data_IF_751715139984
#
_entry.id   IF_751715139984
#
_cell.length_a   1.000
_cell.length_b   1.000
_cell.length_c   1.000
_cell.angle_alpha   90.00
_cell.angle_beta   90.00
_cell.angle_gamma   90.00
#
_symmetry.space_group_name_H-M   'P 1'
#
loop_
_entity.id
_entity.type
_entity.pdbx_description
1 polymer ?
#
# COMPACT_ATOMS: atom_id res chain seq x y z
N UNK A 1 -4.07 17.91 21.21
CA UNK A 1 -5.11 18.06 20.55
C UNK A 1 -4.82 17.05 18.85
N UNK A 2 -5.78 16.09 18.41
CA UNK A 2 -5.77 15.44 17.05
C UNK A 2 -5.70 16.49 15.97
N UNK A 3 -4.60 16.39 15.00
CA UNK A 3 -4.46 17.20 14.07
C UNK A 3 -5.39 16.29 12.79
N UNK A 4 -5.44 14.88 12.65
CA UNK A 4 -6.46 14.73 11.78
C UNK A 4 -7.86 14.16 12.24
N UNK A 5 -9.02 14.11 11.72
CA UNK A 5 -10.66 13.73 12.15
C UNK A 5 -11.17 13.26 10.93
N UNK A 6 -12.19 12.86 11.22
CA UNK A 6 -13.01 11.90 10.14
C UNK A 6 -13.19 13.40 9.38
N UNK A 7 -14.17 14.33 10.05
CA UNK A 7 -14.25 15.57 9.47
C UNK A 7 -14.08 16.27 8.62
N UNK A 8 -12.42 16.09 9.22
CA UNK A 8 -11.58 16.63 8.06
C UNK A 8 -11.18 16.39 6.90
N UNK A 9 -11.27 14.70 6.80
CA UNK A 9 -11.03 13.69 5.88
C UNK A 9 -12.07 14.07 4.90
N UNK A 10 -13.49 13.95 5.83
CA UNK A 10 -14.64 14.16 5.06
C UNK A 10 -14.55 15.54 4.15
N UNK A 11 -14.32 16.57 4.44
CA UNK A 11 -13.77 17.82 3.94
C UNK A 11 -12.77 17.91 3.11
N UNK A 12 -12.32 17.22 2.93
CA UNK A 12 -11.02 17.09 1.95
C UNK A 12 -11.63 16.50 1.14
N UNK A 13 -12.46 15.08 1.10
CA UNK A 13 -13.07 14.70 -0.17
C UNK A 13 -13.69 15.33 -0.67
N UNK A 14 -15.03 15.80 0.02
CA UNK A 14 -15.67 16.56 -1.15
C UNK A 14 -15.33 17.86 -1.33
N UNK A 15 -14.11 18.61 -0.97
CA UNK A 15 -13.52 19.57 -1.52
C UNK A 15 -13.01 19.08 -3.19
N UNK A 16 -12.48 18.34 -2.89
CA UNK A 16 -11.93 17.25 -4.34
C UNK A 16 -12.57 16.50 -5.10
N UNK A 17 -13.91 16.29 -4.46
CA UNK A 17 -14.79 15.84 -5.60
C UNK A 17 -15.72 16.77 -6.68
N UNK A 18 -15.37 18.31 -7.02
CA UNK A 18 -15.70 18.96 -7.98
C UNK A 18 -14.47 19.31 -9.16
N UNK A 19 -14.09 18.39 -9.87
CA UNK A 19 -13.37 18.65 -10.73
C UNK A 19 -13.45 20.03 -11.54
N UNK A 20 -12.78 20.86 -11.69
CA UNK A 20 -12.99 22.00 -12.32
C UNK A 20 -11.66 22.15 -13.80
N UNK A 21 -12.04 21.92 -14.38
CA UNK A 21 -11.31 21.68 -15.92
C UNK A 21 -11.03 23.46 -16.02
N UNK A 22 -9.12 23.27 -16.53
CA UNK A 22 -8.67 24.44 -17.25
C UNK A 22 -8.64 24.55 -18.70
N UNK A 23 -9.16 23.20 -19.16
CA UNK A 23 -9.45 23.63 -20.40
C UNK A 23 -11.09 22.72 -20.89
N UNK A 24 -12.40 23.35 -21.18
CA UNK A 24 -13.69 23.06 -20.90
C UNK A 24 -13.75 22.62 -22.54
N UNK A 25 -13.10 22.92 -23.60
CA UNK A 25 -13.32 22.55 -24.75
C UNK A 25 -12.29 21.34 -25.24
N UNK A 26 -11.26 21.02 -24.74
CA UNK A 26 -10.76 19.49 -24.99
C UNK A 26 -12.04 18.54 -23.94
N UNK A 27 -12.45 19.14 -22.26
CA UNK A 27 -13.27 18.03 -22.20
C UNK A 27 -14.88 17.78 -22.79
N UNK A 28 -15.29 18.59 -23.28
CA UNK A 28 -16.60 19.01 -23.63
C UNK A 28 -16.35 18.11 -25.60
N UNK A 29 -15.08 18.53 -26.25
CA UNK A 29 -14.87 17.15 -27.32
C UNK A 29 -14.55 15.90 -27.19
N UNK A 30 -13.84 15.56 -25.90
CA UNK A 30 -14.29 14.20 -25.30
C UNK A 30 -15.41 13.43 -24.89
N UNK A 31 -16.18 14.11 -24.13
CA UNK A 31 -17.38 13.89 -23.87
C UNK A 31 -18.40 13.31 -25.07
N UNK A 32 -18.28 14.68 -25.91
CA UNK A 32 -19.27 14.06 -27.22
C UNK A 32 -18.41 13.16 -28.16
N UNK A 33 -17.60 12.66 -28.09
CA UNK A 33 -16.70 11.66 -29.12
C UNK A 33 -17.54 10.59 -28.60
N UNK A 34 -17.84 10.42 -27.17
CA UNK A 34 -18.34 8.97 -26.69
C UNK A 34 -19.71 8.99 -26.62
N UNK A 35 -20.24 10.16 -27.22
CA UNK A 35 -22.01 10.52 -26.79
C UNK A 35 -22.24 10.86 -25.59
N UNK A 36 -21.65 10.69 -24.50
CA UNK A 36 -21.77 11.33 -23.46
C UNK A 36 -22.15 12.59 -23.19
N UNK A 37 -23.56 13.12 -22.84
CA UNK A 37 -24.05 14.53 -22.68
C UNK A 37 -23.48 14.68 -21.50
N UNK A 38 -22.22 15.94 -21.68
CA UNK A 38 -21.60 16.24 -20.68
C UNK A 38 -22.28 17.30 -19.42
N UNK A 39 -23.72 18.04 -19.95
CA UNK A 39 -24.49 19.11 -19.06
C UNK A 39 -24.67 18.21 -18.31
N UNK A 40 -26.04 17.23 -18.44
CA UNK A 40 -26.52 15.84 -17.67
C UNK A 40 -25.38 15.17 -16.60
N UNK A 41 -23.97 14.95 -17.44
CA UNK A 41 -23.28 14.48 -16.32
C UNK A 41 -22.97 15.28 -15.12
N UNK A 42 -22.22 16.48 -15.29
CA UNK A 42 -21.57 17.59 -14.44
C UNK A 42 -23.10 18.02 -13.49
N UNK A 43 -24.73 17.81 -14.09
CA UNK A 43 -25.40 18.16 -13.25
C UNK A 43 -25.85 17.09 -11.88
N UNK A 44 -25.46 16.12 -12.39
CA UNK A 44 -25.50 14.46 -11.63
C UNK A 44 -24.50 14.68 -10.30
N UNK A 45 -23.50 15.25 -10.98
CA UNK A 45 -22.16 15.27 -10.28
C UNK A 45 -22.70 16.13 -8.70
N UNK A 46 -22.86 17.44 -9.27
CA UNK A 46 -23.30 18.91 -8.37
C UNK A 46 -24.50 18.26 -7.34
N UNK A 47 -25.46 17.81 -8.07
CA UNK A 47 -26.61 17.28 -7.27
C UNK A 47 -26.53 16.34 -6.03
N UNK A 48 -25.52 15.37 -6.27
CA UNK A 48 -25.23 14.05 -5.52
C UNK A 48 -24.45 14.87 -3.90
N UNK A 49 -23.43 15.79 -3.96
CA UNK A 49 -23.41 16.50 -3.39
C UNK A 49 -23.12 17.78 -2.55
N UNK A 50 -24.33 18.32 -3.06
CA UNK A 50 -24.76 19.79 -2.98
C UNK A 50 -25.47 20.04 -1.78
N UNK A 51 -26.13 18.61 -1.32
CA UNK A 51 -26.27 19.24 0.39
C UNK A 51 -24.98 19.37 1.24
N UNK A 52 -23.69 18.40 1.14
CA UNK A 52 -22.87 18.07 1.98
C UNK A 52 -21.66 19.68 1.48
N UNK A 53 -21.75 20.12 0.48
CA UNK A 53 -21.02 21.17 -0.65
C UNK A 53 -21.12 22.38 0.50
N UNK A 54 -22.98 22.69 0.26
CA UNK A 54 -23.31 23.65 1.17
C UNK A 54 -23.12 24.17 2.07
N UNK A 55 -22.55 23.10 3.62
CA UNK A 55 -22.15 23.19 4.61
C UNK A 55 -21.32 23.66 5.02
N UNK A 56 -19.77 23.27 4.18
CA UNK A 56 -18.55 24.33 3.90
C UNK A 56 -18.06 25.48 2.84
N UNK A 57 -18.82 25.25 1.75
CA UNK A 57 -18.61 26.25 0.71
C UNK A 57 -18.91 27.72 1.34
N UNK A 58 -18.00 28.54 1.00
CA UNK A 58 -18.12 29.85 1.27
C UNK A 58 -18.91 30.53 0.88
N UNK A 59 -19.72 31.34 1.67
CA UNK A 59 -21.23 32.04 1.54
C UNK A 59 -21.24 32.87 0.07
N UNK A 60 -20.24 33.46 -0.17
CA UNK A 60 -19.98 33.91 -2.04
C UNK A 60 -20.71 32.87 -2.84
N UNK A 61 -19.92 31.71 -2.78
CA UNK A 61 -20.43 30.99 -3.91
C UNK A 61 -21.33 29.69 -3.64
N UNK A 62 -22.27 29.86 -2.78
CA UNK A 62 -23.56 29.54 -2.48
C UNK A 62 -24.47 29.74 -3.45
N UNK A 63 -24.71 31.10 -4.43
CA UNK A 63 -25.68 31.02 -4.95
C UNK A 63 -25.13 30.48 -6.50
N UNK A 64 -24.42 30.00 -6.92
CA UNK A 64 -23.51 29.18 -7.79
C UNK A 64 -23.55 27.61 -7.78
N UNK A 65 -23.61 27.37 -6.34
CA UNK A 65 -24.11 26.32 -5.88
C UNK A 65 -25.77 25.74 -6.18
N UNK A 66 -26.54 26.65 -5.49
CA UNK A 66 -28.02 26.86 -5.75
C UNK A 66 -28.73 26.34 -7.11
N UNK A 67 -27.99 27.62 -8.08
CA UNK A 67 -28.28 27.71 -9.57
C UNK A 67 -27.91 26.66 -10.53
N UNK A 68 -26.56 25.53 -9.71
CA UNK A 68 -26.32 24.65 -11.13
C UNK A 68 -24.98 25.31 -11.63
N UNK A 69 -24.40 26.32 -11.32
CA UNK A 69 -23.09 26.53 -12.40
C UNK A 69 -21.69 26.43 -11.90
N UNK A 70 -22.16 26.10 -10.38
CA UNK A 70 -20.48 25.93 -9.81
C UNK A 70 -19.30 24.81 -10.14
N UNK A 71 -19.94 23.57 -10.72
CA UNK A 71 -18.95 23.14 -12.17
C UNK A 71 -19.39 22.88 -13.30
N UNK A 72 -19.50 24.57 -14.06
CA UNK A 72 -19.85 24.69 -15.63
C UNK A 72 -18.96 25.92 -16.07
N UNK A 73 -19.05 25.66 -17.45
CA UNK A 73 -18.18 26.65 -17.95
C UNK A 73 -18.76 28.13 -17.86
N UNK A 74 -19.86 28.05 -17.94
CA UNK A 74 -20.82 29.50 -17.31
C UNK A 74 -20.43 30.03 -16.29
N UNK A 75 -19.48 29.79 -15.30
CA UNK A 75 -19.07 30.03 -13.90
C UNK A 75 -18.48 31.38 -14.14
N UNK A 76 -18.43 32.24 -13.72
CA UNK A 76 -18.13 33.69 -14.02
C UNK A 76 -16.47 33.62 -13.49
N UNK A 77 -15.86 34.27 -14.27
CA UNK A 77 -14.02 33.89 -13.85
C UNK A 77 -13.63 34.08 -12.71
N UNK A 78 -14.28 35.20 -11.94
CA UNK A 78 -14.19 35.48 -10.74
C UNK A 78 -14.83 34.29 -9.65
N UNK A 79 -15.49 34.06 -10.06
CA UNK A 79 -16.18 33.12 -9.01
C UNK A 79 -15.73 31.78 -9.05
N UNK A 80 -15.00 31.73 -10.31
CA UNK A 80 -13.62 30.43 -10.61
C UNK A 80 -12.49 30.56 -10.16
N UNK A 81 -12.07 32.04 -9.70
CA UNK A 81 -10.92 31.73 -8.97
C UNK A 81 -11.05 31.50 -7.65
N UNK A 82 -12.35 32.34 -7.07
CA UNK A 82 -12.21 32.23 -5.27
C UNK A 82 -12.73 30.48 -4.99
N UNK A 83 -13.18 29.81 -6.21
CA UNK A 83 -13.80 28.46 -5.72
C UNK A 83 -12.33 27.76 -5.71
N UNK A 84 -11.59 27.42 -6.98
CA UNK A 84 -10.18 27.33 -6.85
C UNK A 84 -9.52 27.32 -5.69
N UNK A 85 -9.28 29.05 -5.40
CA UNK A 85 -8.62 29.35 -4.20
C UNK A 85 -8.97 28.66 -3.13
N UNK A 86 -10.28 28.54 -2.72
CA UNK A 86 -10.84 27.65 -1.52
C UNK A 86 -10.37 26.44 -1.52
N UNK A 87 -10.56 25.81 -2.78
CA UNK A 87 -10.48 24.43 -3.21
C UNK A 87 -8.56 24.37 -2.59
N UNK A 88 -8.15 24.85 -2.84
CA UNK A 88 -6.60 24.97 -2.79
C UNK A 88 -5.72 25.04 -1.34
N UNK A 89 -6.77 25.90 -0.54
CA UNK A 89 -6.62 26.65 0.59
C UNK A 89 -7.18 25.24 1.15
N UNK A 90 -7.98 24.44 1.55
CA UNK A 90 -8.49 23.30 2.40
C UNK A 90 -8.00 22.11 1.69
N UNK A 91 -7.28 22.26 0.45
CA UNK A 91 -5.81 20.75 0.62
C UNK A 91 -4.75 21.20 1.14
N UNK A 92 -4.11 22.08 1.05
CA UNK A 92 -3.11 22.99 2.07
C UNK A 92 -3.57 22.97 3.30
N UNK A 93 -4.26 23.09 4.18
CA UNK A 93 -4.73 22.68 5.52
C UNK A 93 -4.79 21.52 5.79
N UNK A 94 -5.41 20.62 4.67
CA UNK A 94 -5.21 18.90 5.08
C UNK A 94 -3.62 18.26 5.26
N UNK A 95 -3.48 19.16 4.10
CA UNK A 95 -1.67 18.82 4.13
C UNK A 95 -0.77 18.68 5.31
N UNK A 96 -0.99 20.56 5.81
CA UNK A 96 -0.59 20.62 6.89
C UNK A 96 -0.75 20.02 7.99
N UNK A 97 -1.63 19.44 8.53
CA UNK A 97 -2.00 18.43 9.33
C UNK A 97 -1.73 17.07 9.23
N UNK A 98 -1.54 16.60 7.96
CA UNK A 98 -0.67 15.46 7.66
C UNK A 98 0.85 15.63 7.96
N UNK A 99 1.10 16.80 7.39
CA UNK A 99 2.84 16.85 8.02
C UNK A 99 2.76 17.33 9.57
N UNK A 100 1.94 17.58 10.14
CA UNK A 100 1.76 17.81 11.83
C UNK A 100 2.02 16.51 12.14
N UNK A 101 0.98 15.47 11.72
CA UNK A 101 0.79 14.19 12.54
C UNK A 101 2.32 13.43 12.13
N UNK A 102 3.33 13.61 11.75
CA UNK A 102 4.55 12.96 11.29
C UNK A 102 5.70 13.57 12.25
N UNK A 103 5.03 15.21 12.25
CA UNK A 103 6.16 16.02 12.87
C UNK A 103 5.82 15.54 14.63
N UNK A 104 4.73 15.52 14.86
CA UNK A 104 4.28 14.65 16.02
C UNK A 104 4.79 12.96 16.27
N UNK A 105 4.61 12.18 15.83
CA UNK A 105 5.18 10.77 15.56
C UNK A 105 6.71 10.84 15.72
N UNK A 106 7.78 12.03 15.19
CA UNK A 106 8.85 11.72 15.63
C UNK A 106 9.01 12.34 16.59
N UNK A 107 8.62 13.18 17.12
CA UNK A 107 8.60 13.85 18.43
C UNK A 107 8.61 13.29 20.10
N UNK A 108 7.36 12.12 19.85
CA UNK A 108 7.44 11.04 20.44
C UNK A 108 7.94 9.96 20.10
N UNK A 109 9.09 9.70 19.25
CA UNK A 109 9.60 8.31 19.24
C UNK A 109 10.44 7.88 20.31
N UNK A 110 11.08 8.43 21.22
CA UNK A 110 11.94 7.93 22.35
C UNK A 110 11.17 7.05 23.33
N UNK A 111 9.59 7.51 23.43
CA UNK A 111 8.43 7.04 24.23
C UNK A 111 7.57 6.11 24.17
N UNK A 112 8.15 5.00 22.93
CA UNK A 112 6.95 4.15 22.10
C UNK A 112 8.57 3.01 21.85
N UNK A 113 7.63 1.75 21.87
CA UNK A 113 8.30 0.58 21.54
C UNK A 113 8.86 1.02 20.22
N UNK A 114 10.06 0.28 20.08
CA UNK A 114 10.87 0.84 18.72
C UNK A 114 10.11 0.19 16.85
N UNK A 115 9.59 -0.81 17.47
CA UNK A 115 9.09 -1.49 16.43
C UNK A 115 7.66 -1.37 16.48
N UNK A 116 7.06 -0.47 17.18
CA UNK A 116 5.56 0.64 17.18
C UNK A 116 5.95 1.62 16.41
N UNK A 117 7.02 2.33 16.62
CA UNK A 117 7.78 3.73 15.67
C UNK A 117 7.68 3.51 14.34
N UNK A 118 8.50 2.22 14.09
CA UNK A 118 8.90 1.84 12.78
C UNK A 118 7.46 1.46 11.91
N UNK A 119 6.33 0.62 12.56
CA UNK A 119 5.27 0.69 12.20
C UNK A 119 4.62 1.80 11.78
N UNK A 120 4.87 2.51 12.37
CA UNK A 120 3.64 4.13 11.99
C UNK A 120 4.49 4.96 11.09
N UNK A 121 5.79 4.93 10.73
CA UNK A 121 6.58 5.67 9.96
C UNK A 121 6.51 5.48 8.56
N UNK A 122 6.38 3.95 8.37
CA UNK A 122 5.81 2.88 7.06
C UNK A 122 4.58 3.63 7.23
N UNK A 123 3.70 3.85 7.60
CA UNK A 123 2.10 4.24 7.27
C UNK A 123 0.98 3.03 7.59
N UNK A 124 -0.17 3.00 7.56
CA UNK A 124 -1.04 1.56 7.76
C UNK A 124 -1.65 2.19 6.74
N UNK A 125 -1.38 3.21 6.16
CA UNK A 125 -2.62 3.31 4.67
C UNK A 125 -3.25 2.18 4.35
N UNK A 126 -4.10 2.17 4.05
CA UNK A 126 -4.48 1.30 2.95
C UNK A 126 -4.06 -0.54 3.29
N UNK A 127 -3.86 -0.52 4.77
CA UNK A 127 -4.02 -1.59 5.60
C UNK A 127 -5.61 -2.18 5.72
N UNK A 128 -5.74 -3.40 6.59
CA UNK A 128 -7.27 -3.83 6.45
C UNK A 128 -7.09 -4.65 7.74
N UNK A 129 -7.96 -3.93 8.71
CA UNK A 129 -8.04 -4.73 9.77
C UNK A 129 -8.87 -6.77 9.70
N UNK A 130 -7.56 -7.16 9.97
CA UNK A 130 -8.38 -8.76 9.82
C UNK A 130 -9.37 -9.31 11.24
N UNK A 131 -8.29 -8.94 12.04
CA UNK A 131 -8.70 -9.97 13.38
C UNK A 131 -8.89 -8.48 14.97
N UNK A 132 -9.64 -8.46 15.63
CA UNK A 132 -10.09 -8.29 16.97
C UNK A 132 -9.70 -8.71 17.93
N UNK A 133 -9.00 -8.74 18.73
CA UNK A 133 -9.14 -9.38 19.95
C UNK A 133 -8.89 -8.84 21.50
N UNK A 134 -10.50 -8.30 21.74
CA UNK A 134 -10.16 -7.59 23.18
C UNK A 134 -10.59 -7.95 24.18
N UNK A 135 -9.96 -7.87 25.51
CA UNK A 135 -10.30 -8.32 26.91
C UNK A 135 -10.50 -6.82 27.82
N UNK A 136 -10.83 -7.24 28.86
CA UNK A 136 -10.53 -6.26 29.77
C UNK A 136 -9.85 -4.99 29.84
N UNK A 137 -8.43 -5.66 29.62
CA UNK A 137 -6.99 -4.60 29.93
C UNK A 137 -6.52 -4.63 28.55
N UNK A 138 -7.03 -5.74 27.51
CA UNK A 138 -5.84 -5.82 26.49
C UNK A 138 -6.79 -5.52 25.04
N UNK A 139 -6.44 -4.83 24.23
CA UNK A 139 -6.62 -5.10 22.93
C UNK A 139 -5.76 -5.11 21.83
N UNK A 140 -5.85 -6.07 21.01
CA UNK A 140 -5.05 -6.27 20.09
C UNK A 140 -5.68 -6.23 18.45
N UNK A 141 -5.28 -5.72 17.36
CA UNK A 141 -5.74 -5.45 16.25
C UNK A 141 -4.76 -6.48 15.41
N UNK A 142 -5.15 -7.10 14.65
CA UNK A 142 -4.10 -8.11 13.51
C UNK A 142 -4.85 -7.50 12.08
N UNK A 143 -3.73 -6.49 11.75
CA UNK A 143 -3.68 -5.48 10.55
C UNK A 143 -3.15 -6.16 9.04
N UNK A 144 -3.95 -6.85 8.01
CA UNK A 144 -3.18 -7.20 6.98
C UNK A 144 -2.23 -6.06 6.61
N UNK A 145 -1.13 -5.58 5.98
CA UNK A 145 -0.77 -4.53 5.16
C UNK A 145 -0.24 -4.90 3.93
N UNK A 146 -1.07 -6.01 3.29
CA UNK A 146 -0.28 -6.64 1.57
C UNK A 146 -1.36 -5.43 1.10
N UNK A 147 -0.62 -4.79 0.17
CA UNK A 147 -1.05 -3.97 -1.00
C UNK A 147 -1.00 -2.50 -0.70
N UNK A 148 -0.25 -2.45 0.64
CA UNK A 148 0.12 -1.26 1.12
C UNK A 148 1.53 -0.60 1.35
N UNK A 149 2.10 0.33 1.48
CA UNK A 149 2.98 0.86 1.07
C UNK A 149 4.21 0.42 2.19
N UNK A 150 3.87 -0.97 2.83
CA UNK A 150 5.17 -1.38 3.41
C UNK A 150 5.73 -2.69 3.08
N UNK A 151 6.90 -3.42 3.26
CA UNK A 151 7.27 -4.46 2.62
C UNK A 151 6.82 -5.78 3.51
N UNK A 152 6.25 -4.60 4.78
CA UNK A 152 5.40 -5.66 5.81
C UNK A 152 3.96 -6.17 5.19
N UNK A 153 3.92 -7.73 5.39
CA UNK A 153 2.95 -8.34 5.48
C UNK A 153 1.44 -8.11 6.26
N UNK A 154 2.13 -8.67 7.69
CA UNK A 154 1.27 -8.26 8.81
C UNK A 154 1.59 -7.77 10.04
N UNK A 155 0.59 -7.05 10.59
CA UNK A 155 0.94 -6.07 11.86
C UNK A 155 -0.04 -6.13 12.58
N UNK A 156 0.35 -6.87 13.77
CA UNK A 156 -0.50 -6.47 15.24
C UNK A 156 0.42 -5.73 16.32
N UNK A 157 -1.17 -5.06 16.57
CA UNK A 157 -0.52 -4.17 17.45
C UNK A 157 -1.39 -3.98 18.49
N UNK A 158 -0.59 -4.45 19.96
CA UNK A 158 -1.12 -4.55 20.94
C UNK A 158 -1.24 -3.55 22.19
N UNK A 159 -2.56 -2.91 22.41
CA UNK A 159 -2.66 -2.14 22.99
C UNK A 159 -2.87 -2.47 25.03
N UNK A 160 -2.03 -2.03 25.64
CA UNK A 160 -1.82 -2.83 27.03
C UNK A 160 -2.34 -1.93 28.26
N UNK A 161 -3.31 -2.53 28.96
CA UNK A 161 -3.83 -1.68 29.88
C UNK A 161 -4.80 -0.04 29.29
N UNK A 162 -5.63 -0.59 28.73
CA UNK A 162 -6.85 0.30 28.00
C UNK A 162 -7.32 0.63 28.76
N UNK A 163 -7.04 2.38 28.95
CA UNK A 163 -8.33 3.24 30.17
C UNK A 163 -9.13 3.63 29.47
N UNK A 164 -9.22 4.19 28.15
CA UNK A 164 -10.04 4.91 27.45
C UNK A 164 -10.04 4.54 25.85
N UNK A 165 -11.72 4.14 25.18
CA UNK A 165 -11.94 3.70 23.78
C UNK A 165 -12.82 4.57 23.70
N UNK A 166 -13.05 5.42 22.32
CA UNK A 166 -14.15 5.75 21.53
C UNK A 166 -14.02 5.97 20.59
N UNK A 167 -15.69 5.04 19.77
CA UNK A 167 -15.78 4.36 18.30
C UNK A 167 -15.30 2.83 18.71
N UNK A 168 -15.65 2.09 17.54
CA UNK A 168 -15.67 0.76 17.53
C UNK A 168 -14.72 0.47 16.14
N UNK A 169 -14.02 -0.29 16.28
CA UNK A 169 -13.56 -1.47 14.71
C UNK A 169 -14.60 -2.24 14.50
N UNK A 170 -14.49 -2.56 13.08
CA UNK A 170 -14.91 -3.89 12.32
C UNK A 170 -13.90 -4.29 11.15
N UNK A 171 -14.25 -5.77 11.44
CA UNK A 171 -13.48 -6.00 10.84
C UNK A 171 -13.46 -5.73 9.14
N UNK A 172 -12.78 -6.25 8.53
CA UNK A 172 -12.12 -5.55 6.95
C UNK A 172 -12.18 -4.27 6.76
N UNK A 173 -12.47 -3.32 8.02
CA UNK A 173 -12.49 -1.71 7.55
C UNK A 173 -11.03 -1.98 7.14
N UNK A 174 -11.12 -0.64 6.11
CA UNK A 174 -9.41 -0.33 5.79
C UNK A 174 -8.95 1.58 7.08
N UNK A 175 -7.99 1.55 7.23
CA UNK A 175 -7.20 2.25 7.49
C UNK A 175 -6.60 3.22 6.71
N UNK A 176 -7.01 4.40 7.08
CA UNK A 176 -6.89 5.40 5.92
C UNK A 176 -5.67 6.54 6.52
N UNK A 177 -5.68 6.49 7.93
CA UNK A 177 -5.08 7.67 8.22
C UNK A 177 -4.92 7.10 10.14
N UNK A 178 -3.60 7.37 10.37
CA UNK A 178 -3.54 6.79 12.14
C UNK A 178 -2.78 8.21 12.46
N UNK A 179 -2.55 8.31 13.49
CA UNK A 179 -2.10 9.55 14.55
C UNK A 179 -1.81 9.20 16.11
N UNK A 180 -0.65 9.35 16.76
CA UNK A 180 -0.47 9.00 17.69
C UNK A 180 0.24 10.23 18.82
N UNK A 181 -0.45 10.15 19.86
CA UNK A 181 0.00 11.02 21.17
C UNK A 181 0.06 10.58 22.15
N UNK A 182 1.21 11.21 23.12
CA UNK A 182 1.76 10.82 24.04
C UNK A 182 1.32 11.74 25.54
N UNK A 183 -0.01 11.68 25.83
CA UNK A 183 -0.56 12.47 26.53
C UNK A 183 -0.16 11.63 28.22
N UNK A 184 0.79 12.68 28.79
CA UNK A 184 1.63 12.06 30.05
C UNK A 184 2.02 10.90 30.40
N UNK A 185 1.31 9.99 30.68
CA UNK A 185 2.34 8.37 30.91
C UNK A 185 1.21 7.81 29.65
N UNK A 186 0.35 8.06 29.00
CA UNK A 186 -0.30 6.88 28.32
C UNK A 186 -0.02 7.33 26.90
N UNK A 187 0.00 6.48 25.70
CA UNK A 187 -0.27 6.62 24.37
C UNK A 187 -1.68 6.42 23.68
N UNK A 188 -2.03 7.87 22.91
CA UNK A 188 -2.96 7.70 22.14
C UNK A 188 -2.75 7.48 21.16
N UNK A 189 -3.70 7.05 20.56
CA UNK A 189 -3.76 6.23 19.28
C UNK A 189 -5.06 6.55 18.47
N UNK A 190 -5.08 7.33 17.34
CA UNK A 190 -6.30 7.73 17.09
C UNK A 190 -6.22 6.87 15.14
N UNK A 191 -7.45 6.06 14.66
CA UNK A 191 -7.62 5.69 13.21
C UNK A 191 -8.89 6.35 12.79
N UNK A 192 -8.45 7.07 11.74
CA UNK A 192 -9.24 7.03 10.42
C UNK A 192 -9.74 5.77 9.33
N UNK A 193 -10.96 5.31 9.88
CA UNK A 193 -11.16 4.17 8.60
C UNK A 193 -12.13 4.43 7.48
N UNK A 194 -12.03 3.27 6.88
CA UNK A 194 -12.81 3.18 5.91
C UNK A 194 -13.80 2.12 5.56
N UNK A 195 -15.08 1.94 5.45
CA UNK A 195 -16.11 0.84 4.53
C UNK A 195 -15.83 -0.19 6.32
N UNK A 196 -17.48 0.36 6.62
CA UNK A 196 -17.63 1.75 6.84
C UNK A 196 -16.65 2.93 7.48
N UNK A 197 -17.30 3.92 6.93
CA UNK A 197 -16.10 5.34 7.78
C UNK A 197 -16.42 5.18 9.43
N UNK A 198 -15.18 5.33 10.03
CA UNK A 198 -15.17 5.59 11.38
C UNK A 198 -14.06 6.42 11.77
N UNK A 199 -14.47 7.31 12.91
CA UNK A 199 -13.21 7.88 13.28
C UNK A 199 -12.91 6.60 15.31
N UNK A 200 -11.91 6.05 15.48
CA UNK A 200 -11.65 5.10 16.45
C UNK A 200 -10.42 5.72 17.67
N UNK A 201 -10.67 6.09 18.78
CA UNK A 201 -9.63 6.76 19.30
C UNK A 201 -9.10 5.64 20.72
N UNK A 202 -8.52 5.01 20.76
CA UNK A 202 -7.91 4.30 21.78
C UNK A 202 -6.80 4.39 22.72
N UNK A 203 -6.67 4.59 24.01
CA UNK A 203 -6.13 5.45 25.11
C UNK A 203 -5.41 4.11 25.93
N UNK A 204 -4.06 3.79 26.10
CA UNK A 204 -3.36 2.33 26.55
C UNK A 204 -2.27 3.21 27.67
N UNK A 205 -1.56 2.48 28.42
CA UNK A 205 -0.61 2.35 29.29
C UNK A 205 0.56 2.50 28.10
N UNK A 206 0.51 1.19 27.77
CA UNK A 206 1.54 0.65 26.28
C UNK A 206 0.86 0.26 25.33
N UNK A 207 1.81 0.77 23.82
CA UNK A 207 1.14 0.14 23.18
C UNK A 207 2.24 -0.40 22.23
N UNK A 208 2.58 -1.99 21.74
CA UNK A 208 4.05 -2.50 20.81
C UNK A 208 3.57 -2.93 19.42
N UNK A 209 4.18 -3.12 19.06
CA UNK A 209 3.50 -3.74 17.81
C UNK A 209 4.70 -5.24 17.42
N UNK A 210 3.72 -6.06 16.06
CA UNK A 210 4.87 -6.93 15.77
C UNK A 210 4.69 -6.95 14.07
N UNK A 211 5.41 -6.97 13.90
CA UNK A 211 5.71 -6.81 12.19
C UNK A 211 5.88 -8.52 11.94
N UNK A 212 5.24 -8.81 10.39
CA UNK A 212 5.56 -9.97 10.11
C UNK A 212 5.65 -9.71 8.38
N UNK A 213 6.34 -10.83 7.72
CA UNK A 213 6.96 -10.68 6.56
C UNK A 213 5.96 -12.04 5.66
N UNK A 214 6.13 -12.20 4.32
CA UNK A 214 5.46 -13.42 3.72
C UNK A 214 7.35 -13.99 3.26
N UNK A 215 7.22 -15.51 3.87
CA UNK A 215 8.39 -15.92 2.89
C UNK A 215 8.31 -15.93 1.29
N UNK A 216 9.32 -15.71 1.24
CA UNK A 216 9.39 -15.40 -0.41
C UNK A 216 8.91 -16.46 -1.24
N UNK A 217 9.01 -18.03 -1.29
CA UNK A 217 7.99 -18.99 -0.87
C UNK A 217 6.50 -18.50 -1.51
N UNK A 218 6.15 -17.74 -0.68
CA UNK A 218 5.04 -17.31 -0.63
C UNK A 218 4.20 -16.67 -2.47
N UNK A 219 5.31 -15.70 -2.24
CA UNK A 219 5.23 -14.94 -3.71
C UNK A 219 5.53 -16.11 -4.53
N UNK A 220 6.08 -17.00 -4.69
CA UNK A 220 6.52 -17.73 -6.18
C UNK A 220 5.97 -18.71 -6.18
N UNK A 221 5.16 -19.36 -5.26
CA UNK A 221 3.84 -20.55 -5.39
C UNK A 221 2.66 -20.46 -5.19
N UNK A 222 2.54 -19.22 -4.39
CA UNK A 222 0.90 -18.59 -3.99
C UNK A 222 0.18 -17.78 -4.18
N UNK A 223 1.18 -16.41 -4.30
CA UNK A 223 0.31 -15.07 -4.45
C UNK A 223 0.09 -15.07 -5.70
N UNK A 224 -1.30 -14.66 -6.08
CA UNK A 224 -1.73 -14.47 -7.22
C UNK A 224 -2.29 -15.78 -8.32
N UNK A 225 -2.45 -16.69 -7.49
CA UNK A 225 -2.98 -17.69 -7.96
C UNK A 225 -1.81 -18.93 -9.03
N UNK A 226 -0.03 -18.36 -8.49
CA UNK A 226 0.89 -18.52 -9.38
C UNK A 226 0.53 -20.15 -9.45
N UNK A 227 0.50 -20.81 -8.42
CA UNK A 227 0.14 -22.34 -8.66
C UNK A 227 -0.63 -22.84 -7.87
N UNK A 228 -1.90 -23.23 -8.72
CA UNK A 228 -3.11 -23.67 -8.41
C UNK A 228 -2.92 -24.32 -7.10
N UNK A 229 -2.33 -25.58 -7.13
CA UNK A 229 -2.38 -26.79 -6.75
C UNK A 229 -0.76 -26.96 -5.90
N UNK A 230 -0.28 -26.20 -4.79
CA UNK A 230 1.04 -26.04 -4.12
C UNK A 230 0.71 -27.30 -3.04
N UNK A 231 2.09 -28.00 -2.98
CA UNK A 231 1.96 -29.28 -2.09
C UNK A 231 2.99 -28.44 -0.78
N UNK A 232 2.16 -28.66 0.30
CA UNK A 232 2.94 -28.75 1.43
C UNK A 232 4.17 -29.02 1.91
N UNK A 233 4.99 -29.78 1.14
CA UNK A 233 6.06 -30.46 1.17
C UNK A 233 6.83 -29.44 0.49
N UNK A 234 6.44 -29.13 -0.77
CA UNK A 234 6.97 -28.05 -2.09
C UNK A 234 7.07 -26.79 -1.16
N UNK A 235 6.20 -26.62 -0.89
CA UNK A 235 6.13 -25.01 -0.34
C UNK A 235 7.30 -25.24 1.23
N UNK A 236 7.32 -25.86 1.77
CA UNK A 236 8.18 -26.12 3.11
C UNK A 236 9.74 -26.38 3.02
N UNK A 237 9.88 -26.87 1.87
CA UNK A 237 10.98 -27.29 1.13
C UNK A 237 11.17 -26.24 0.63
N UNK A 238 10.73 -25.11 0.01
CA UNK A 238 11.13 -23.66 -0.21
C UNK A 238 11.38 -22.40 0.86
N UNK A 239 11.49 -22.88 1.87
CA UNK A 239 11.38 -22.09 3.11
C UNK A 239 13.51 -22.21 3.21
N UNK A 240 13.01 -20.56 3.79
CA UNK A 240 14.72 -20.32 4.15
C UNK A 240 14.82 -20.76 5.64
N UNK A 241 15.78 -21.86 5.18
CA UNK A 241 16.18 -22.54 6.78
C UNK A 241 16.78 -21.92 7.81
N UNK A 242 16.99 -20.65 7.69
CA UNK A 242 17.99 -19.90 8.46
C UNK A 242 16.36 -18.57 9.77
N UNK A 243 15.49 -18.70 8.83
CA UNK A 243 14.49 -17.86 9.33
C UNK A 243 13.67 -18.85 10.07
N UNK A 244 13.25 -18.30 11.30
CA UNK A 244 11.63 -18.74 12.07
C UNK A 244 10.60 -18.41 11.59
N UNK A 245 9.88 -19.33 11.67
CA UNK A 245 7.99 -19.04 11.51
C UNK A 245 7.07 -19.16 12.19
N UNK A 246 6.01 -18.52 11.35
CA UNK A 246 4.70 -18.54 12.59
C UNK A 246 4.07 -18.51 11.80
N UNK A 247 2.76 -19.72 12.60
CA UNK A 247 1.64 -19.33 12.07
C UNK A 247 0.72 -18.55 12.80
N UNK A 248 0.00 -17.88 11.54
CA UNK A 248 -0.97 -16.66 12.52
C UNK A 248 -2.36 -16.95 11.51
N UNK A 249 -3.81 -17.35 12.08
CA UNK A 249 -4.48 -17.89 11.51
C UNK A 249 -5.62 -17.11 12.69
N UNK A 250 -6.22 -15.93 12.19
CA UNK A 250 -7.12 -15.88 13.26
C UNK A 250 -6.79 -15.06 14.27
N UNK A 251 -7.03 -15.46 15.66
CA UNK A 251 -6.49 -14.76 16.21
C UNK A 251 -5.21 -15.83 16.87
N UNK A 252 -5.07 -16.65 16.36
CA UNK A 252 -4.53 -17.47 17.09
C UNK A 252 -2.67 -17.55 15.62
N UNK A 253 -1.47 -17.35 17.30
CA UNK A 253 -0.17 -17.23 16.83
C UNK A 253 0.55 -18.35 17.37
N UNK A 254 1.11 -19.03 16.43
CA UNK A 254 1.39 -20.00 17.16
C UNK A 254 3.16 -20.30 16.39
N UNK A 255 3.55 -19.91 16.94
CA UNK A 255 5.43 -19.52 16.78
C UNK A 255 5.86 -21.38 16.51
N UNK A 256 6.17 -21.40 15.16
CA UNK A 256 6.79 -22.64 14.52
C UNK A 256 8.61 -23.26 15.40
N UNK A 257 8.60 -24.59 15.91
CA UNK A 257 9.65 -24.54 16.51
C UNK A 257 10.88 -25.80 15.44
N UNK A 258 9.91 -26.30 14.43
CA UNK A 258 10.18 -26.98 13.35
C UNK A 258 9.51 -27.58 12.66
N UNK A 259 9.79 -27.42 10.91
CA UNK A 259 8.85 -27.80 9.99
C UNK A 259 9.46 -29.55 10.32
N UNK A 260 8.38 -30.62 9.91
CA UNK A 260 8.76 -32.04 9.75
C UNK A 260 7.84 -32.19 8.37
N UNK A 261 7.85 -33.36 7.97
CA UNK A 261 6.99 -33.59 7.07
C UNK A 261 7.00 -35.44 7.35
N UNK A 262 7.26 -35.89 8.42
CA UNK A 262 6.97 -37.08 8.96
C UNK A 262 5.59 -37.68 9.13
N UNK A 263 4.63 -38.39 8.08
CA UNK A 263 3.60 -39.02 8.11
C UNK A 263 2.43 -37.80 7.86
N UNK A 264 1.55 -37.60 8.62
CA UNK A 264 0.90 -36.74 8.61
C UNK A 264 1.39 -35.64 9.35
N UNK A 265 2.30 -35.46 10.26
CA UNK A 265 2.84 -34.40 10.73
C UNK A 265 3.45 -33.36 9.90
N UNK A 266 3.08 -31.94 9.90
CA UNK A 266 3.56 -30.81 9.20
C UNK A 266 5.07 -29.90 10.15
N UNK A 267 4.38 -29.70 11.18
CA UNK A 267 5.13 -28.98 11.99
C UNK A 267 5.31 -28.87 13.87
N UNK A 268 6.24 -28.81 14.42
CA UNK A 268 6.11 -29.32 16.01
C UNK A 268 6.04 -27.74 16.74
N UNK A 269 5.10 -27.38 17.18
CA UNK A 269 5.21 -26.49 17.94
C UNK A 269 5.42 -26.47 19.72
N UNK A 270 6.00 -24.89 20.29
CA UNK A 270 6.40 -25.39 21.65
C UNK A 270 5.07 -26.41 22.24
N UNK A 271 4.26 -26.11 22.20
CA UNK A 271 2.79 -26.95 23.30
C UNK A 271 1.97 -27.65 22.44
N UNK A 272 2.56 -28.30 20.79
CA UNK A 272 1.83 -29.48 20.29
C UNK A 272 2.23 -29.08 18.93
N UNK A 273 1.71 -30.32 18.23
CA UNK A 273 2.06 -30.26 16.50
C UNK A 273 1.05 -29.94 15.76
N UNK A 274 1.45 -29.80 14.22
CA UNK A 274 0.75 -29.74 13.22
C UNK A 274 0.10 -30.87 11.97
N UNK A 275 -0.66 -31.31 11.92
CA UNK A 275 -1.18 -32.09 11.51
C UNK A 275 -1.86 -32.26 10.28
N UNK A 276 -1.56 -32.76 8.81
CA UNK A 276 -2.70 -32.39 7.81
C UNK A 276 -3.22 -34.18 8.16
N UNK A 277 -4.73 -33.77 8.20
CA UNK A 277 -5.95 -35.19 8.31
C UNK A 277 -6.34 -34.90 6.25
N UNK A 278 -7.18 -35.98 6.32
CA UNK A 278 -8.06 -36.20 5.08
C UNK A 278 -8.89 -34.94 4.73
N UNK A 279 -9.73 -33.90 6.02
CA UNK A 279 -10.44 -33.35 5.85
C UNK A 279 -10.14 -31.54 6.47
N UNK A 280 -8.69 -31.90 6.46
CA UNK A 280 -8.11 -30.47 6.99
C UNK A 280 -7.08 -30.14 7.96
N UNK A 281 -6.53 -29.30 7.66
CA UNK A 281 -5.21 -29.17 9.18
C UNK A 281 -5.56 -29.12 10.29
N UNK A 282 -4.77 -29.58 11.40
CA UNK A 282 -5.20 -29.61 13.02
C UNK A 282 -4.03 -29.40 13.51
N UNK A 283 -4.51 -28.43 14.57
CA UNK A 283 -3.63 -28.47 15.62
C UNK A 283 -3.82 -29.69 16.88
N UNK A 284 -2.77 -30.30 17.13
CA UNK A 284 -2.33 -31.58 18.50
C UNK A 284 -1.63 -30.78 19.91
N UNK A 285 -2.52 -30.52 20.95
CA UNK A 285 -2.29 -30.31 21.85
C UNK A 285 -2.24 -31.09 23.12
N UNK A 286 -1.98 -30.82 24.34
CA UNK A 286 -2.64 -31.41 25.86
C UNK A 286 -3.72 -30.96 26.02
N UNK A 287 -4.26 -29.72 25.57
CA UNK A 287 -5.85 -29.91 25.60
C UNK A 287 -6.76 -30.15 24.68
N UNK A 288 -6.39 -30.64 23.36
CA UNK A 288 -7.05 -31.78 22.97
C UNK A 288 -6.42 -31.59 21.46
N UNK A 289 -7.51 -31.30 20.33
CA UNK A 289 -7.66 -31.19 18.98
C UNK A 289 -8.04 -30.19 18.45
N UNK A 290 -7.78 -28.95 17.43
CA UNK A 290 -8.29 -28.15 17.22
C UNK A 290 -8.36 -28.18 15.29
N UNK A 291 -8.97 -27.74 15.10
CA UNK A 291 -9.44 -27.25 13.86
C UNK A 291 -8.78 -26.20 13.11
N UNK A 292 -7.99 -26.08 12.40
CA UNK A 292 -7.27 -24.69 12.36
C UNK A 292 -8.12 -24.01 10.69
N UNK A 293 -7.49 -25.37 9.64
CA UNK A 293 -8.47 -24.79 8.32
C UNK A 293 -8.75 -26.02 7.53
N UNK A 294 -9.62 -25.77 7.14
CA UNK A 294 -9.77 -26.97 5.55
C UNK A 294 -8.99 -27.54 4.48
N UNK A 295 -8.27 -26.42 4.04
CA UNK A 295 -7.34 -26.24 2.84
C UNK A 295 -6.53 -25.98 3.39
N UNK A 296 -4.98 -26.53 1.86
CA UNK A 296 -3.69 -26.60 2.36
C UNK A 296 -3.24 -25.45 1.90
N UNK A 297 -3.89 -24.67 1.16
CA UNK A 297 -3.34 -23.26 0.52
C UNK A 297 -4.09 -22.22 1.86
N UNK A 298 -4.96 -21.93 2.69
CA UNK A 298 -5.73 -21.07 4.01
C UNK A 298 -4.24 -21.61 4.30
N UNK A 299 -3.96 -22.71 4.93
CA UNK A 299 -2.62 -23.07 5.90
C UNK A 299 -1.82 -22.72 5.36
N UNK A 300 -0.76 -22.37 4.10
CA UNK A 300 0.70 -22.28 3.64
C UNK A 300 0.43 -20.27 3.92
N UNK A 301 -0.61 -19.87 3.68
CA UNK A 301 -1.31 -18.55 3.63
C UNK A 301 -0.96 -18.08 4.92
N UNK A 302 -1.08 -19.04 6.08
CA UNK A 302 -0.68 -18.53 7.56
C UNK A 302 0.36 -18.41 7.60
N UNK A 303 1.14 -19.16 7.29
CA UNK A 303 3.02 -19.05 7.48
C UNK A 303 3.36 -17.66 7.05
N UNK A 304 4.06 -16.90 8.35
CA UNK A 304 4.65 -15.87 8.22
C UNK A 304 5.84 -15.62 9.03
N UNK A 305 7.14 -15.13 8.63
CA UNK A 305 8.73 -14.78 9.56
C UNK A 305 8.18 -13.29 9.96
N UNK A 306 9.59 -13.55 10.80
CA UNK A 306 10.23 -11.68 10.96
C UNK A 306 11.54 -11.23 10.51
N UNK A 307 11.47 -12.02 9.78
CA UNK A 307 12.47 -11.85 8.67
C UNK A 307 12.65 -11.37 7.32
N UNK A 308 12.65 -10.17 6.61
CA UNK A 308 12.64 -9.78 5.57
C UNK A 308 13.60 -10.49 4.19
N UNK A 309 12.48 -11.03 3.19
CA UNK A 309 13.13 -11.64 2.03
C UNK A 309 12.78 -10.53 0.90
N UNK A 310 13.35 -10.35 0.48
CA UNK A 310 13.08 -9.34 -1.03
C UNK A 310 13.01 -9.89 -2.46
N UNK A 311 11.64 -10.40 -2.77
CA UNK A 311 11.25 -11.39 -3.73
C UNK A 311 11.62 -10.75 -4.96
N UNK A 312 12.25 -9.49 -4.79
CA UNK A 312 13.04 -8.72 -6.22
C UNK A 312 14.23 -8.67 -6.34
N UNK A 313 15.30 -9.12 -5.53
CA UNK A 313 16.77 -9.50 -5.03
C UNK A 313 17.26 -10.08 -6.44
N UNK A 314 16.32 -10.74 -6.63
CA UNK A 314 16.79 -11.28 -8.33
C UNK A 314 17.25 -10.46 -9.49
N UNK A 315 16.45 -9.19 -9.40
CA UNK A 315 15.80 -8.08 -10.38
C UNK A 315 17.44 -7.13 -9.95
N UNK A 316 17.96 -7.02 -8.97
CA UNK A 316 19.19 -6.46 -8.54
C UNK A 316 20.32 -7.26 -8.79
N UNK A 317 20.62 -8.30 -9.14
CA UNK A 317 21.74 -8.98 -9.26
C UNK A 317 22.34 -8.88 -10.55
N UNK A 318 23.57 -8.60 -10.47
CA UNK A 318 24.27 -8.07 -11.86
C UNK A 318 24.33 -9.45 -12.83
N UNK A 319 23.84 -9.08 -14.26
CA UNK A 319 23.95 -10.38 -15.07
C UNK A 319 25.42 -10.15 -16.03
N UNK A 320 25.60 -10.89 -16.17
CA UNK A 320 27.68 -10.80 -16.88
C UNK A 320 27.46 -10.33 -18.11
N UNK A 321 28.53 -9.17 -18.44
CA UNK A 321 28.40 -8.29 -19.63
C UNK A 321 28.00 -8.73 -21.04
N UNK A 322 28.38 -10.33 -21.10
CA UNK A 322 27.84 -11.04 -22.41
C UNK A 322 26.71 -11.59 -22.71
N UNK A 323 26.07 -11.57 -21.52
CA UNK A 323 24.59 -11.60 -21.74
C UNK A 323 23.61 -10.56 -21.78
N UNK A 324 24.15 -9.20 -21.12
CA UNK A 324 23.35 -8.21 -21.80
C UNK A 324 22.66 -7.52 -22.64
N UNK A 325 23.72 -7.70 -23.81
CA UNK A 325 22.97 -7.34 -25.42
C UNK A 325 21.62 -8.25 -25.95
N UNK A 326 21.54 -9.32 -25.37
CA UNK A 326 21.05 -10.66 -25.77
C UNK A 326 19.53 -10.13 -24.80
N UNK A 327 20.06 -9.74 -23.19
CA UNK A 327 18.63 -9.92 -22.66
C UNK A 327 18.30 -8.31 -22.39
N UNK A 328 18.70 -7.59 -23.12
CA UNK A 328 17.93 -6.04 -23.37
C UNK A 328 17.01 -6.31 -24.60
N UNK A 329 17.14 -7.45 -25.84
CA UNK A 329 16.50 -7.57 -26.34
C UNK A 329 15.60 -8.89 -26.32
N UNK A 330 15.31 -9.46 -24.94
CA UNK A 330 14.70 -10.74 -25.05
C UNK A 330 13.37 -10.19 -24.20
N UNK A 331 11.98 -10.91 -24.74
CA UNK A 331 10.33 -10.89 -24.49
C UNK A 331 10.46 -11.50 -22.91
N UNK A 332 11.76 -12.20 -22.17
CA UNK A 332 11.73 -12.66 -20.72
C UNK A 332 12.08 -11.26 -20.16
N UNK A 333 10.54 -10.93 -19.76
CA UNK A 333 10.74 -9.73 -18.63
C UNK A 333 11.71 -9.61 -17.52
N UNK A 334 12.18 -10.84 -16.65
CA UNK A 334 12.65 -11.38 -15.60
C UNK A 334 14.35 -10.77 -16.48
N UNK A 335 15.00 -11.51 -17.25
CA UNK A 335 16.22 -10.95 -18.00
C UNK A 335 16.34 -9.53 -18.21
N UNK A 336 15.24 -9.04 -19.16
CA UNK A 336 14.87 -7.98 -19.43
C UNK A 336 15.19 -6.92 -18.32
N UNK A 337 14.31 -6.84 -17.26
CA UNK A 337 14.67 -6.26 -16.19
C UNK A 337 16.03 -6.23 -15.49
N UNK A 338 16.44 -7.38 -15.38
CA UNK A 338 17.80 -7.05 -14.88
C UNK A 338 18.82 -7.06 -15.56
N UNK A 339 18.73 -6.96 -16.71
CA UNK A 339 19.70 -6.51 -18.06
C UNK A 339 19.78 -4.98 -17.97
N UNK A 340 18.82 -4.10 -17.98
CA UNK A 340 18.48 -2.57 -17.72
C UNK A 340 18.82 -2.17 -15.82
N UNK A 341 18.67 -2.88 -14.76
CA UNK A 341 19.07 -2.77 -13.79
C UNK A 341 20.73 -2.98 -13.81
N UNK A 342 21.65 -4.17 -14.29
CA UNK A 342 22.67 -3.73 -14.44
C UNK A 342 23.69 -2.61 -15.02
N UNK A 343 22.68 -2.14 -16.21
CA UNK A 343 23.52 -1.40 -16.87
C UNK A 343 23.01 0.03 -16.14
N UNK A 344 21.85 0.71 -14.96
CA UNK A 344 21.38 1.49 -14.30
C UNK A 344 22.90 1.29 -13.22
N UNK A 345 22.50 0.21 -12.31
CA UNK A 345 23.95 0.26 -11.53
C UNK A 345 25.21 0.69 -11.86
N UNK A 346 25.32 0.24 -13.04
CA UNK A 346 27.03 0.07 -13.35
C UNK A 346 27.58 0.94 -15.09
N UNK A 347 26.72 2.05 -15.45
CA UNK A 347 26.55 2.43 -16.05
C UNK A 347 27.95 2.51 -17.22
N UNK A 348 29.22 3.26 -16.59
CA UNK A 348 30.51 3.55 -17.11
C UNK A 348 30.80 2.69 -17.40
N UNK A 349 30.39 1.09 -17.67
CA UNK A 349 30.86 0.18 -18.03
C UNK A 349 30.65 -0.61 -19.14
N UNK A 350 29.37 0.16 -19.37
CA UNK A 350 28.52 -0.16 -21.08
C UNK A 350 28.14 0.88 -21.47
N UNK A 351 28.77 1.96 -21.59
CA UNK A 351 28.14 3.19 -22.57
C UNK A 351 27.93 3.04 -23.59
N UNK A 352 28.82 2.07 -24.57
CA UNK A 352 27.85 1.43 -26.05
C UNK A 352 26.67 1.15 -26.27
N UNK A 353 26.48 -0.20 -25.26
CA UNK A 353 25.58 -1.00 -25.01
C UNK A 353 23.96 0.04 -24.78
N UNK A 354 24.45 0.90 -23.90
CA UNK A 354 23.10 1.81 -23.24
C UNK A 354 22.78 2.46 -24.49
N UNK A 355 23.91 3.00 -25.13
CA UNK A 355 23.60 3.95 -26.39
C UNK A 355 22.49 3.09 -27.32
N UNK A 356 22.90 1.99 -27.80
CA UNK A 356 21.94 0.88 -28.80
C UNK A 356 20.88 0.47 -27.69
N UNK A 357 20.79 0.22 -26.71
CA UNK A 357 19.55 -0.44 -25.82
C UNK A 357 18.62 0.96 -25.93
N UNK A 358 18.94 2.39 -25.96
CA UNK A 358 17.92 3.49 -25.54
C UNK A 358 17.02 3.36 -26.40
N UNK A 359 18.00 3.31 -28.27
CA UNK A 359 17.38 3.77 -29.23
C UNK A 359 16.58 2.54 -30.01
N UNK A 360 16.93 1.68 -29.61
CA UNK A 360 16.08 0.10 -29.42
C UNK A 360 14.49 0.08 -28.40
N UNK A 361 14.77 0.76 -27.33
CA UNK A 361 13.20 0.63 -26.46
C UNK A 361 12.72 2.18 -26.94
N UNK A 362 13.42 2.80 -27.70
CA UNK A 362 12.38 3.67 -28.11
C UNK A 362 11.71 4.19 -29.42
N UNK A 363 12.03 2.83 -30.06
CA UNK A 363 11.48 2.26 -31.54
C UNK A 363 10.68 1.02 -31.19
N UNK A 364 10.15 1.10 -29.95
CA UNK A 364 9.52 -0.50 -29.36
C UNK A 364 7.98 0.79 -28.88
N UNK A 365 7.23 -0.41 -30.46
CA UNK A 365 5.59 0.69 -29.89
C UNK A 365 4.75 0.38 -29.21
N UNK A 366 5.23 -0.76 -27.91
CA UNK A 366 4.67 -1.20 -26.60
C UNK A 366 4.59 0.39 -25.74
N UNK A 367 3.25 0.73 -25.42
CA UNK A 367 3.15 2.17 -24.80
C UNK A 367 3.90 2.41 -23.58
N UNK A 368 3.73 0.82 -22.64
CA UNK A 368 4.51 1.22 -21.42
C UNK A 368 5.98 1.48 -21.41
N UNK A 369 6.85 1.08 -21.85
CA UNK A 369 8.46 1.33 -22.74
C UNK A 369 8.62 2.77 -22.07
N UNK A 370 7.63 3.34 -23.40
CA UNK A 370 7.86 4.98 -23.23
C UNK A 370 8.17 6.05 -21.85
N UNK A 371 7.29 5.76 -20.83
CA UNK A 371 7.53 6.12 -19.34
C UNK A 371 8.99 5.82 -18.93
N UNK A 372 9.61 4.39 -18.92
CA UNK A 372 10.36 4.30 -18.74
C UNK A 372 11.52 4.73 -19.45
N UNK A 373 11.31 5.03 -20.99
CA UNK A 373 12.46 5.66 -21.83
C UNK A 373 12.92 6.83 -20.93
N UNK A 374 12.10 7.66 -20.79
CA UNK A 374 12.45 8.91 -20.05
C UNK A 374 13.42 9.22 -18.41
N UNK A 375 12.90 8.18 -17.90
CA UNK A 375 13.77 7.93 -16.31
C UNK A 375 14.99 7.56 -16.92
N UNK A 376 15.29 6.27 -17.59
CA UNK A 376 16.69 6.01 -18.59
C UNK A 376 16.85 7.33 -19.05
N UNK A 377 16.87 8.13 -20.01
CA UNK A 377 17.36 8.99 -20.46
C UNK A 377 17.54 10.12 -19.64
N UNK A 378 17.17 10.40 -18.91
CA UNK A 378 17.58 11.33 -18.07
C UNK A 378 18.58 10.66 -17.20
N UNK A 379 18.69 9.63 -16.63
CA UNK A 379 19.72 9.44 -15.72
C UNK A 379 21.24 9.15 -16.25
N UNK A 380 21.14 8.42 -17.60
CA UNK A 380 22.60 8.39 -18.39
C UNK A 380 22.48 9.83 -18.88
N UNK A 381 21.76 10.68 -19.41
CA UNK A 381 22.42 11.79 -19.92
C UNK A 381 23.09 12.98 -18.72
N UNK A 382 22.63 12.75 -16.95
CA UNK A 382 22.99 13.33 -16.15
C UNK A 382 24.49 12.72 -16.14
N UNK A 383 24.89 11.44 -16.21
CA UNK A 383 25.83 10.85 -16.12
C UNK A 383 26.65 11.07 -17.09
N UNK A 384 26.38 11.69 -18.25
CA UNK A 384 27.31 12.17 -19.15
C UNK A 384 27.74 10.85 -20.67
N UNK A 385 26.63 9.82 -20.26
CA UNK A 385 26.84 8.63 -21.31
C UNK A 385 26.15 8.55 -22.42
N UNK A 386 25.64 9.50 -22.94
CA UNK A 386 24.23 9.80 -24.11
C UNK A 386 24.93 10.79 -25.01
N UNK A 387 25.36 9.70 -26.31
CA UNK A 387 26.25 9.99 -27.40
C UNK A 387 25.44 11.37 -28.11
N UNK A 388 25.96 12.28 -28.55
CA UNK A 388 24.83 13.31 -29.61
C UNK A 388 24.57 12.66 -30.60
N UNK A 389 24.57 11.63 -31.16
CA UNK A 389 23.73 11.10 -31.80
C UNK A 389 22.55 10.37 -31.58
N UNK A 390 23.13 9.61 -30.44
CA UNK A 390 21.68 8.99 -29.36
C UNK A 390 20.99 9.70 -29.08
N UNK A 391 21.21 11.41 -28.84
CA UNK A 391 20.24 12.36 -28.29
C UNK A 391 19.18 12.74 -29.82
N UNK A 392 20.01 12.63 -30.72
CA UNK A 392 19.49 13.37 -32.03
C UNK A 392 18.25 12.12 -32.11
N UNK A 393 18.54 10.93 -32.26
CA UNK A 393 17.77 9.56 -32.48
C UNK A 393 16.46 9.53 -31.87
N UNK A 394 16.79 10.02 -30.02
CA UNK A 394 15.68 9.68 -29.24
C UNK A 394 15.02 11.08 -29.15
N UNK A 395 15.33 12.15 -29.86
CA UNK A 395 14.56 13.57 -30.16
C UNK A 395 12.92 13.39 -30.65
N UNK A 396 12.56 12.53 -31.16
CA UNK A 396 11.05 12.14 -31.80
C UNK A 396 10.30 11.09 -30.02
N UNK A 397 11.00 11.06 -29.41
CA UNK A 397 10.17 9.94 -28.50
C UNK A 397 9.99 10.45 -27.26
N UNK A 398 10.51 11.39 -26.73
CA UNK A 398 10.91 12.19 -25.75
C UNK A 398 10.22 13.56 -26.26
#
# INVERSE_FOLDING_TARGET
MWHLSLEQKQRFTLVNQLHIPNDWDSIYAYYKKDGINIEQHLQHELNQIKSALAKILPTELLPYLENGLLNRRELPAEARHQLLQWQANEISTFEEALGSTIAQLEAIKTQMDPELYHVLSDSLHDAIIKDIVSTKNRTQLIINTEGGFTPKALVILTFHNVTQQSGEWQLHQWILYEEIQAPSQNLAMRFILDQPEAEVTIVAEHITAQSFYRPLAYHEMIANDVLPDVKVEAFIDALNRDFTYTIILHHLILPIEQFTMEGSQIAILQDGEIVLQHDGIYMINNEGSTKLTHDTITFLESIYTTAYEDPYAIFSEPMPAEELEEALASDDLERHVRAWNTLYAAPHEHTDLINKALIALAQNQHHENNVMLDVYVTHFDTLGLITDQTKALLAPYL
#
